data_IF_730809185685
#
_entry.id   IF_730809185685
#
_cell.length_a   1.000
_cell.length_b   1.000
_cell.length_c   1.000
_cell.angle_alpha   90.00
_cell.angle_beta   90.00
_cell.angle_gamma   90.00
#
_symmetry.space_group_name_H-M   'P 1'
#
loop_
_entity.id
_entity.type
_entity.pdbx_description
1 polymer ?
#
# COMPACT_ATOMS: atom_id res chain seq x y z
N UNK A 1 -13.02 22.62 -15.80
CA UNK A 1 -12.96 21.09 -15.83
C UNK A 1 -11.62 20.00 -15.21
N UNK A 2 -10.61 20.56 -16.13
CA UNK A 2 -9.33 20.07 -15.20
C UNK A 2 -9.67 20.00 -13.66
N UNK A 3 -9.89 20.70 -13.32
CA UNK A 3 -9.71 20.47 -11.51
C UNK A 3 -10.27 19.75 -10.92
N UNK A 4 -11.23 19.20 -11.57
CA UNK A 4 -12.66 18.21 -10.96
C UNK A 4 -11.85 17.02 -11.18
N UNK A 5 -11.24 17.02 -12.75
CA UNK A 5 -11.24 15.53 -12.58
C UNK A 5 -10.14 15.14 -11.67
N UNK A 6 -9.00 15.68 -11.30
CA UNK A 6 -8.00 15.77 -10.40
C UNK A 6 -8.49 15.08 -9.18
N UNK A 7 -9.27 15.68 -8.68
CA UNK A 7 -9.90 15.26 -7.28
C UNK A 7 -10.50 13.95 -7.14
N UNK A 8 -11.01 13.12 -8.23
CA UNK A 8 -11.50 11.80 -8.36
C UNK A 8 -10.46 10.73 -8.53
N UNK A 9 -9.20 11.13 -9.06
CA UNK A 9 -8.05 10.17 -9.70
C UNK A 9 -7.63 9.67 -8.08
N UNK A 10 -7.03 8.06 -8.28
CA UNK A 10 -6.35 7.44 -7.16
C UNK A 10 -4.98 8.26 -6.96
N UNK A 11 -4.07 8.54 -6.08
CA UNK A 11 -3.10 9.52 -5.81
C UNK A 11 -1.90 8.24 -4.74
N UNK A 12 -0.63 8.07 -5.12
CA UNK A 12 -0.21 7.10 -4.75
C UNK A 12 1.24 8.03 -4.46
N UNK A 13 1.98 7.91 -3.18
CA UNK A 13 3.23 8.32 -2.70
C UNK A 13 4.29 7.35 -2.43
N UNK A 14 5.12 6.64 -2.84
CA UNK A 14 6.07 6.01 -1.65
C UNK A 14 6.82 6.93 -1.50
N UNK A 15 7.32 6.68 0.14
CA UNK A 15 8.49 7.41 0.91
C UNK A 15 8.94 6.16 2.03
N UNK A 16 10.30 6.37 1.83
CA UNK A 16 11.61 5.99 3.17
C UNK A 16 11.38 6.52 3.95
N UNK A 17 11.44 6.78 5.25
CA UNK A 17 11.38 6.76 6.58
C UNK A 17 12.49 6.49 7.27
N UNK A 18 12.79 7.45 8.02
CA UNK A 18 14.28 7.26 9.09
C UNK A 18 13.12 7.32 10.08
N UNK A 19 13.71 6.25 11.32
CA UNK A 19 13.50 6.71 12.34
C UNK A 19 13.73 7.64 13.38
N UNK A 20 12.94 8.83 13.86
CA UNK A 20 12.69 10.54 14.13
C UNK A 20 11.88 11.27 12.76
N UNK A 21 12.10 10.93 11.86
CA UNK A 21 11.84 11.71 10.08
C UNK A 21 10.40 12.01 10.74
N UNK A 22 10.46 13.23 10.20
CA UNK A 22 8.71 13.62 10.37
C UNK A 22 8.52 13.55 8.42
N UNK A 23 6.86 13.78 8.01
CA UNK A 23 6.58 13.89 6.51
C UNK A 23 5.42 14.30 6.53
N UNK A 24 5.31 15.55 5.80
CA UNK A 24 3.75 16.14 5.74
C UNK A 24 2.89 15.60 4.84
N UNK A 25 2.08 15.24 5.69
CA UNK A 25 0.50 14.64 4.99
C UNK A 25 -0.13 16.11 4.28
N UNK A 26 -0.63 16.25 3.40
CA UNK A 26 -1.79 16.93 2.69
C UNK A 26 -2.48 15.83 2.17
N UNK A 27 -3.95 15.92 2.14
CA UNK A 27 -5.23 15.77 1.55
C UNK A 27 -5.74 17.10 0.80
N UNK A 28 -5.29 16.80 -0.27
CA UNK A 28 -5.77 17.86 -1.23
C UNK A 28 -7.24 18.09 -1.46
N UNK A 29 -8.20 16.63 -1.29
CA UNK A 29 -9.40 16.36 -0.91
C UNK A 29 -10.00 16.74 -0.29
N UNK A 30 -9.43 17.14 1.25
CA UNK A 30 -10.01 17.38 2.01
C UNK A 30 -9.81 18.83 2.97
N UNK A 31 -8.16 18.70 2.51
CA UNK A 31 -7.99 19.90 2.62
C UNK A 31 -7.07 20.34 4.10
N UNK A 32 -6.70 19.01 4.32
CA UNK A 32 -6.62 18.63 5.59
C UNK A 32 -4.89 18.46 5.59
N UNK A 33 -4.16 19.14 6.61
CA UNK A 33 -2.41 19.00 6.74
C UNK A 33 -2.56 18.19 7.90
N UNK A 34 -1.18 17.29 7.79
CA UNK A 34 -1.13 16.47 9.34
C UNK A 34 0.44 16.26 8.69
N UNK A 35 0.74 16.05 10.02
CA UNK A 35 2.33 15.40 10.40
C UNK A 35 2.66 13.84 10.86
N UNK A 36 3.34 13.51 9.97
CA UNK A 36 3.20 12.29 10.69
C UNK A 36 5.21 11.72 10.65
N UNK A 37 5.25 11.09 11.66
CA UNK A 37 6.44 11.12 12.30
C UNK A 37 7.00 9.58 12.88
N UNK A 38 7.61 9.15 12.00
CA UNK A 38 8.04 7.55 11.98
C UNK A 38 9.16 7.35 13.69
N UNK A 39 8.24 6.51 14.50
CA UNK A 39 8.70 6.80 15.85
C UNK A 39 9.62 5.39 16.16
N UNK A 40 9.24 4.31 15.56
CA UNK A 40 10.21 3.34 15.49
C UNK A 40 9.65 2.38 14.05
N UNK A 41 10.37 1.35 13.96
CA UNK A 41 10.73 0.60 12.69
C UNK A 41 11.11 -0.79 13.23
N UNK A 42 10.60 -1.88 13.28
CA UNK A 42 11.35 -3.30 13.45
C UNK A 42 10.93 -4.60 12.62
N UNK A 43 11.83 -5.12 12.41
CA UNK A 43 11.74 -6.26 11.26
C UNK A 43 11.29 -7.27 12.05
N UNK A 44 10.43 -8.37 12.71
CA UNK A 44 10.09 -9.59 12.72
C UNK A 44 10.59 -10.50 11.94
N UNK A 45 11.23 -11.25 12.44
CA UNK A 45 12.07 -12.56 11.47
C UNK A 45 11.56 -14.15 12.16
N UNK A 46 11.04 -14.81 11.34
CA UNK A 46 10.54 -16.11 11.74
C UNK A 46 12.75 -16.94 12.17
N UNK A 47 12.36 -18.03 12.80
CA UNK A 47 13.50 -18.77 13.20
C UNK A 47 14.84 -19.11 12.17
N UNK A 48 14.86 -19.01 11.34
CA UNK A 48 15.10 -19.13 9.83
C UNK A 48 15.62 -18.02 9.37
N UNK A 49 15.71 -16.85 10.07
CA UNK A 49 15.82 -15.49 9.72
C UNK A 49 15.33 -14.49 8.41
N UNK A 50 14.33 -15.32 7.64
CA UNK A 50 13.65 -14.91 6.78
C UNK A 50 12.33 -13.38 7.58
N UNK A 51 12.70 -12.61 6.70
CA UNK A 51 11.88 -11.40 7.31
C UNK A 51 9.61 -11.94 7.28
N UNK A 52 9.58 -12.03 8.58
CA UNK A 52 8.20 -12.28 8.48
C UNK A 52 7.04 -11.05 8.72
N UNK A 53 7.84 -9.88 9.33
CA UNK A 53 6.43 -8.64 9.21
C UNK A 53 7.27 -7.66 9.04
N UNK A 54 6.92 -6.29 8.76
CA UNK A 54 7.22 -5.12 9.04
C UNK A 54 6.54 -4.24 9.47
N UNK A 55 6.35 -3.82 10.53
CA UNK A 55 6.29 -3.00 11.69
C UNK A 55 6.81 -1.54 11.76
N UNK A 56 6.24 -0.44 11.36
CA UNK A 56 6.12 0.97 11.79
C UNK A 56 5.40 1.82 12.74
N UNK A 57 5.58 1.98 14.22
CA UNK A 57 4.78 3.04 14.56
C UNK A 57 5.07 4.48 14.04
N UNK A 58 4.17 5.16 13.89
CA UNK A 58 3.74 6.51 13.33
C UNK A 58 2.87 7.31 14.17
N UNK A 59 3.69 8.34 14.59
CA UNK A 59 2.86 9.40 15.15
C UNK A 59 2.39 10.69 14.40
N UNK A 60 1.08 10.90 14.57
CA UNK A 60 0.08 11.39 13.76
C UNK A 60 0.20 13.04 14.55
N UNK A 61 0.22 14.17 14.37
CA UNK A 61 0.05 15.46 15.03
C UNK A 61 -0.52 16.38 13.62
N UNK A 62 -1.20 17.44 14.32
CA UNK A 62 -1.97 18.49 13.60
C UNK A 62 -2.42 19.41 14.31
N UNK A 63 -1.59 20.55 14.17
CA UNK A 63 -1.71 21.93 15.67
C UNK A 63 -3.52 22.16 15.07
N UNK A 64 -3.98 22.41 13.91
CA UNK A 64 -5.48 23.17 13.85
C UNK A 64 -5.84 21.95 14.27
N UNK A 65 -5.95 20.50 14.69
CA UNK A 65 -6.92 19.58 15.54
C UNK A 65 -6.62 19.35 17.06
N UNK A 66 -5.30 19.92 17.28
CA UNK A 66 -5.21 19.28 18.96
C UNK A 66 -4.67 18.18 18.69
N UNK A 67 -4.22 17.04 17.51
CA UNK A 67 -4.12 15.93 17.45
C UNK A 67 -2.74 15.13 17.99
N UNK A 68 -2.40 14.31 18.53
CA UNK A 68 -1.14 13.96 18.96
C UNK A 68 -1.41 12.41 19.14
N UNK A 69 -1.65 11.31 18.00
CA UNK A 69 -1.92 9.88 18.16
C UNK A 69 -0.56 8.93 17.47
N UNK A 70 -0.45 8.22 18.28
CA UNK A 70 0.32 7.07 17.80
C UNK A 70 0.05 5.47 17.24
N UNK A 71 -0.27 5.48 15.91
CA UNK A 71 -0.60 4.47 15.32
C UNK A 71 0.53 3.47 14.68
N UNK A 72 0.53 2.10 14.98
CA UNK A 72 1.18 0.72 14.06
C UNK A 72 0.28 0.51 12.37
N UNK A 73 1.26 0.08 12.18
CA UNK A 73 1.11 -0.48 10.70
C UNK A 73 2.18 -1.68 10.45
N UNK A 74 1.26 -2.38 9.38
CA UNK A 74 2.30 -3.61 9.52
C UNK A 74 1.68 -3.67 7.82
N UNK A 75 2.55 -4.67 7.44
CA UNK A 75 1.94 -6.03 6.24
C UNK A 75 0.42 -6.06 6.56
N UNK A 76 -0.69 -5.88 5.46
CA UNK A 76 -1.81 -5.57 5.36
C UNK A 76 -2.95 -5.30 6.31
N UNK A 77 -2.27 -4.28 7.29
CA UNK A 77 -2.61 -3.72 7.85
C UNK A 77 -2.43 -2.31 7.99
N UNK A 78 -2.86 -1.73 7.22
CA UNK A 78 -3.00 -0.16 6.35
C UNK A 78 -3.58 0.75 7.74
N UNK A 79 -3.32 1.76 7.76
CA UNK A 79 -3.67 2.99 8.71
C UNK A 79 -4.68 3.96 7.69
N UNK A 80 -5.81 4.04 8.56
CA UNK A 80 -6.45 5.11 7.72
C UNK A 80 -6.60 6.51 8.26
N UNK A 81 -5.99 7.34 8.34
CA UNK A 81 -5.92 8.74 8.61
C UNK A 81 -6.40 10.25 7.44
N UNK A 82 -7.30 10.41 8.17
CA UNK A 82 -8.08 11.53 7.24
C UNK A 82 -8.36 11.32 6.09
N UNK A 83 -8.99 10.38 5.49
CA UNK A 83 -9.36 10.16 4.31
C UNK A 83 -7.67 9.62 3.30
N UNK A 84 -6.52 9.86 3.95
CA UNK A 84 -5.57 8.94 3.66
C UNK A 84 -5.29 7.49 3.89
N UNK A 85 -4.87 6.21 3.14
CA UNK A 85 -4.47 5.01 3.69
C UNK A 85 -3.03 4.98 3.58
N UNK A 86 -2.34 4.67 4.52
CA UNK A 86 -0.96 4.55 4.51
C UNK A 86 -0.61 3.10 4.62
N UNK A 87 0.11 2.21 3.91
CA UNK A 87 0.06 1.01 4.02
C UNK A 87 2.14 0.79 4.22
N UNK A 88 2.44 0.05 5.29
CA UNK A 88 3.89 -0.48 5.10
C UNK A 88 4.07 -1.44 3.88
N UNK A 89 5.07 -1.15 3.08
CA UNK A 89 5.28 -1.74 1.92
C UNK A 89 6.62 -2.40 1.80
N UNK A 90 7.16 -1.63 1.94
CA UNK A 90 8.63 -1.80 1.88
C UNK A 90 9.91 -1.74 2.96
N UNK A 91 10.65 -1.74 2.88
CA UNK A 91 12.32 -1.59 3.57
C UNK A 91 13.13 -0.89 2.93
N UNK A 92 14.37 -0.42 3.44
CA UNK A 92 15.85 -0.32 3.49
C UNK A 92 16.63 -0.42 5.15
N UNK A 93 17.84 -0.54 3.61
CA UNK A 93 18.84 0.16 5.07
C UNK A 93 19.59 1.50 4.49
N UNK A 94 19.18 2.47 5.06
CA UNK A 94 19.26 3.72 4.54
C UNK A 94 20.69 4.14 4.91
N UNK A 95 21.18 4.20 6.38
CA UNK A 95 22.31 4.40 7.18
C UNK A 95 22.91 3.40 7.99
N UNK A 96 24.46 3.93 7.97
CA UNK A 96 24.94 3.14 9.20
C UNK A 96 25.77 4.35 9.54
N UNK A 97 26.25 4.02 11.08
CA UNK A 97 27.14 4.99 11.95
C UNK A 97 27.99 4.18 12.18
N UNK A 98 29.99 4.87 11.59
CA UNK A 98 30.91 4.25 12.10
C UNK A 98 31.27 5.14 12.93
N UNK A 99 32.25 4.53 13.50
CA UNK A 99 33.35 5.29 14.34
C UNK A 99 34.82 4.73 13.48
N UNK A 100 35.10 6.24 12.59
CA UNK A 100 36.83 5.90 12.45
C UNK A 100 37.60 6.51 12.75
N UNK A 101 38.96 5.82 13.44
CA UNK A 101 39.80 6.68 14.33
C UNK A 101 39.39 7.86 14.96
N UNK A 102 38.09 7.40 15.74
CA UNK A 102 37.71 7.78 16.99
C UNK A 102 36.51 9.55 16.78
N UNK A 103 36.33 9.45 15.51
CA UNK A 103 35.51 10.00 14.83
C UNK A 103 34.34 9.18 14.64
N UNK A 104 32.80 9.78 14.97
CA UNK A 104 31.82 9.62 14.01
C UNK A 104 30.95 9.86 13.09
N UNK A 105 31.38 8.72 11.76
CA UNK A 105 30.75 9.59 10.60
C UNK A 105 28.73 8.53 10.16
N UNK A 106 27.86 9.13 10.32
CA UNK A 106 27.02 8.48 9.51
C UNK A 106 26.96 8.56 8.04
N UNK A 107 26.98 7.18 7.40
CA UNK A 107 27.32 7.36 6.10
C UNK A 107 25.76 7.05 5.48
N UNK A 108 25.21 7.41 4.51
CA UNK A 108 24.01 7.23 3.36
C UNK A 108 24.46 5.46 2.56
N UNK A 109 23.63 5.00 2.69
CA UNK A 109 23.58 3.83 1.60
C UNK A 109 22.51 4.15 0.74
N UNK A 110 23.05 2.71 -0.49
CA UNK A 110 21.93 2.90 -1.74
C UNK A 110 21.91 1.32 -2.13
N UNK A 111 20.68 1.07 -2.35
CA UNK A 111 20.83 -0.12 -3.32
C UNK A 111 21.83 -0.07 -4.30
N UNK A 112 21.88 -1.73 -4.06
CA UNK A 112 23.18 -1.85 -5.30
C UNK A 112 23.04 -3.06 -5.68
N UNK A 113 22.11 -3.15 -6.94
CA UNK A 113 21.18 -4.30 -7.87
C UNK A 113 21.94 -4.89 -8.28
N UNK A 114 23.02 -4.78 -8.52
CA UNK A 114 23.94 -5.44 -9.47
C UNK A 114 25.01 -6.38 -8.47
N UNK A 115 25.25 -6.28 -7.38
CA UNK A 115 25.38 -7.48 -6.47
C UNK A 115 24.44 -8.29 -5.68
N UNK A 116 23.07 -7.87 -6.08
CA UNK A 116 22.12 -8.66 -5.32
C UNK A 116 20.74 -7.90 -4.90
N UNK A 117 19.55 -8.68 -4.78
CA UNK A 117 18.73 -8.09 -4.02
C UNK A 117 18.67 -7.83 -2.49
N UNK A 118 18.11 -6.68 -2.71
CA UNK A 118 18.44 -6.15 -0.77
C UNK A 118 19.41 -6.08 -0.57
N UNK A 119 20.82 -5.42 -0.97
CA UNK A 119 22.14 -5.25 -1.11
C UNK A 119 22.12 -3.76 -0.64
N UNK A 120 22.51 -2.90 0.57
CA UNK A 120 22.76 -1.54 0.39
C UNK A 120 24.21 -1.44 0.70
N UNK A 121 24.94 -0.50 0.04
CA UNK A 121 26.33 0.15 0.05
C UNK A 121 26.75 1.41 0.15
N UNK A 122 27.97 1.44 -0.11
CA UNK A 122 28.81 3.04 0.06
C UNK A 122 30.13 2.82 -0.12
N UNK A 123 30.65 3.71 -1.18
CA UNK A 123 32.01 3.57 -1.28
C UNK A 123 32.86 4.35 -0.41
N UNK A 124 33.93 4.06 0.62
CA UNK A 124 34.17 5.28 1.49
C UNK A 124 35.80 4.89 1.08
N UNK A 125 36.50 6.17 1.92
CA UNK A 125 38.01 6.20 1.10
C UNK A 125 38.35 5.79 2.73
N UNK A 126 39.49 5.02 3.03
CA UNK A 126 39.86 4.50 4.43
C UNK A 126 41.37 4.77 4.31
N UNK A 127 42.02 5.37 5.31
CA UNK A 127 43.86 5.14 5.06
C UNK A 127 44.28 6.58 6.00
N UNK A 128 45.31 6.64 6.58
CA UNK A 128 46.00 7.85 7.39
C UNK A 128 47.09 8.19 6.05
N UNK A 129 47.75 7.27 5.53
CA UNK A 129 48.99 7.72 4.70
C UNK A 129 48.53 7.63 3.33
N UNK A 130 47.84 6.48 2.68
CA UNK A 130 47.55 6.22 2.14
C UNK A 130 45.92 5.79 1.93
N UNK A 131 44.96 7.16 0.84
CA UNK A 131 43.87 6.35 0.79
C UNK A 131 43.52 5.47 0.00
N UNK A 132 42.73 4.27 0.42
CA UNK A 132 42.01 3.43 -0.77
C UNK A 132 40.73 3.10 -0.67
N UNK A 133 40.37 2.57 -1.98
CA UNK A 133 38.48 2.39 -1.64
C UNK A 133 38.12 1.39 -1.34
N UNK A 134 37.20 1.61 -0.34
CA UNK A 134 36.69 0.23 -0.04
C UNK A 134 35.30 0.35 0.20
N UNK A 135 34.75 -1.36 -0.87
CA UNK A 135 33.00 -0.78 -0.90
C UNK A 135 32.59 -1.62 0.46
N UNK A 136 31.53 -0.94 1.06
CA UNK A 136 30.75 -1.10 1.85
C UNK A 136 29.28 -1.90 1.67
N UNK A 137 29.44 -2.78 2.08
CA UNK A 137 27.95 -3.88 1.75
C UNK A 137 26.85 -4.15 2.82
N UNK A 138 25.79 -4.03 3.22
CA UNK A 138 25.13 -4.58 4.24
C UNK A 138 23.96 -5.68 3.45
N UNK A 139 23.23 -6.23 3.42
CA UNK A 139 22.24 -7.29 3.46
C UNK A 139 21.27 -7.29 4.63
N UNK A 140 21.42 -7.13 6.04
CA UNK A 140 21.00 -6.93 6.86
C UNK A 140 20.71 -6.14 8.35
N UNK A 141 19.46 -5.72 8.28
CA UNK A 141 19.55 -4.57 9.75
C UNK A 141 20.62 -5.39 11.03
N UNK A 142 20.58 -6.73 11.28
CA UNK A 142 21.67 -6.78 12.37
C UNK A 142 22.54 -7.10 12.10
N UNK A 143 23.44 -7.25 10.52
CA UNK A 143 24.94 -6.84 10.02
C UNK A 143 25.02 -8.75 9.53
N UNK A 144 26.45 -8.88 9.38
CA UNK A 144 27.43 -8.12 9.15
C UNK A 144 27.43 -7.06 8.20
N UNK A 145 28.14 -5.88 8.29
CA UNK A 145 28.65 -4.79 7.62
C UNK A 145 30.18 -5.17 6.92
N UNK A 146 30.01 -5.68 5.75
CA UNK A 146 31.47 -6.08 4.82
C UNK A 146 31.86 -4.97 4.02
N UNK A 147 33.23 -5.07 4.52
CA UNK A 147 33.84 -4.21 3.81
C UNK A 147 34.73 -4.71 3.12
N UNK A 148 35.23 -4.73 2.16
CA UNK A 148 35.68 -5.17 0.75
C UNK A 148 36.51 -4.05 -0.01
N UNK A 149 37.99 -4.45 -0.07
CA UNK A 149 38.84 -3.46 -1.46
C UNK A 149 38.61 -3.99 -2.27
N UNK A 150 38.50 -2.91 -3.40
CA UNK A 150 37.77 -3.20 -4.54
C UNK A 150 38.91 -3.42 -5.37
N UNK A 151 40.73 -3.11 -5.01
CA UNK A 151 41.33 -3.88 -5.89
C UNK A 151 41.36 -5.02 -5.73
N UNK A 152 41.51 -6.02 -4.45
CA UNK A 152 41.70 -7.19 -4.91
C UNK A 152 40.36 -7.86 -3.68
N UNK A 153 39.51 -7.37 -4.19
CA UNK A 153 38.22 -8.07 -3.51
C UNK A 153 38.46 -8.67 -2.02
N UNK A 154 39.29 -8.32 -1.09
CA UNK A 154 39.38 -8.71 0.20
C UNK A 154 38.52 -8.12 0.80
N UNK A 155 37.55 -9.12 2.22
CA UNK A 155 36.83 -7.95 2.51
C UNK A 155 36.76 -9.06 4.56
N UNK A 156 36.15 -8.13 5.05
CA UNK A 156 36.14 -8.54 6.47
C UNK A 156 34.57 -7.76 6.76
N UNK A 157 34.06 -8.33 7.79
CA UNK A 157 33.07 -8.44 8.53
C UNK A 157 33.02 -7.83 9.65
N UNK A 158 32.05 -6.48 9.69
CA UNK A 158 32.55 -6.15 11.21
C UNK A 158 30.34 -5.91 11.82
N UNK A 159 30.65 -6.38 13.03
CA UNK A 159 29.69 -6.76 13.47
C UNK A 159 29.11 -5.21 14.61
N UNK A 160 27.72 -5.11 14.60
CA UNK A 160 27.93 -3.97 16.25
C UNK A 160 28.33 -4.74 17.01
N UNK A 161 29.36 -4.07 18.03
CA UNK A 161 30.22 -3.63 19.03
C UNK A 161 31.07 -4.79 19.29
N UNK A 162 31.41 -5.11 18.31
CA UNK A 162 32.78 -5.58 17.81
C UNK A 162 33.94 -4.72 18.24
N UNK A 163 35.16 -5.26 18.29
CA UNK A 163 36.21 -4.65 18.76
C UNK A 163 36.82 -3.92 17.16
N UNK A 164 37.19 -2.53 17.47
CA UNK A 164 37.42 -2.27 16.24
C UNK A 164 38.52 -2.97 14.96
N UNK A 165 37.68 -2.82 13.97
CA UNK A 165 39.05 -3.60 12.81
C UNK A 165 39.91 -2.37 12.57
N UNK A 166 41.01 -3.10 12.62
CA UNK A 166 42.19 -2.27 11.56
C UNK A 166 42.12 -2.12 9.71
N UNK A 167 41.47 -1.30 9.11
CA UNK A 167 41.46 -1.38 7.84
C UNK A 167 42.41 -0.35 7.11
N UNK A 168 43.75 -0.60 6.37
CA UNK A 168 44.49 0.17 5.78
C UNK A 168 45.21 1.50 6.59
N UNK A 169 45.31 1.04 7.76
CA UNK A 169 45.94 1.93 9.12
C UNK A 169 44.79 2.45 9.63
N UNK A 170 43.65 2.60 9.37
CA UNK A 170 42.50 2.81 10.02
C UNK A 170 41.70 2.33 10.98
N UNK A 171 41.24 2.78 12.20
CA UNK A 171 40.76 1.80 13.07
C UNK A 171 38.73 1.95 13.03
N UNK A 172 38.27 0.87 12.26
CA UNK A 172 36.67 0.99 11.91
C UNK A 172 36.08 0.32 13.14
N UNK A 173 34.76 1.07 13.61
CA UNK A 173 34.09 -0.04 14.25
C UNK A 173 32.21 0.51 13.97
N UNK A 174 31.66 -0.48 14.00
CA UNK A 174 30.66 0.00 13.39
C UNK A 174 29.75 -0.23 14.66
N UNK A 175 28.84 1.02 14.91
CA UNK A 175 28.05 1.64 15.80
C UNK A 175 26.58 1.21 15.90
N UNK A 176 26.41 1.41 14.60
CA UNK A 176 24.39 1.53 14.56
C UNK A 176 24.35 1.67 13.30
N UNK A 177 23.27 0.20 13.24
CA UNK A 177 22.76 0.55 11.66
C UNK A 177 21.49 0.66 11.76
N UNK A 178 20.65 1.38 10.81
CA UNK A 178 19.63 2.59 10.56
C UNK A 178 19.01 1.73 9.88
N UNK A 179 17.91 1.34 9.46
CA UNK A 179 16.78 0.73 8.54
C UNK A 179 16.09 1.80 8.41
N UNK A 180 15.26 1.79 7.18
CA UNK A 180 13.60 3.28 7.02
C UNK A 180 12.62 1.88 6.68
N UNK A 181 11.74 2.54 6.87
CA UNK A 181 10.40 2.08 6.46
C UNK A 181 10.17 2.79 5.49
N UNK A 182 10.09 1.73 4.62
CA UNK A 182 9.08 2.30 2.67
C UNK A 182 7.40 2.29 3.20
N UNK A 183 7.03 3.21 3.39
CA UNK A 183 5.26 3.69 3.51
C UNK A 183 5.09 3.96 1.76
N UNK A 184 4.03 3.36 1.69
CA UNK A 184 3.15 4.32 0.63
C UNK A 184 1.54 4.77 0.97
N UNK A 185 1.64 5.80 0.75
CA UNK A 185 0.77 6.59 0.98
C UNK A 185 -0.22 6.97 -0.08
N UNK A 186 -1.43 6.61 0.29
CA UNK A 186 -2.98 6.61 -1.06
C UNK A 186 -3.81 7.75 -0.70
N UNK A 187 -4.44 8.05 -1.67
CA UNK A 187 -5.53 9.35 -1.61
C UNK A 187 -6.80 8.34 -2.61
N UNK A 188 -7.60 7.97 -2.22
CA UNK A 188 -8.45 7.40 -3.16
C UNK A 188 -9.97 7.99 -3.04
N UNK A 189 -10.10 9.31 -3.09
CA UNK A 189 -11.50 9.22 -3.28
C UNK A 189 -12.78 9.05 -3.52
N UNK A 190 -12.13 7.98 -5.06
CA UNK A 190 -13.36 7.37 -5.49
C UNK A 190 -13.91 5.44 -4.95
N UNK A 191 -13.28 5.68 -4.11
CA UNK A 191 -14.09 4.23 -3.25
C UNK A 191 -15.38 4.24 -2.93
N UNK A 192 -16.22 5.39 -2.29
CA UNK A 192 -17.28 5.35 -2.19
C UNK A 192 -18.13 5.27 -3.27
N UNK A 193 -17.95 6.22 -4.70
CA UNK A 193 -18.16 5.39 -6.27
C UNK A 193 -18.68 4.27 -6.20
N UNK A 194 -16.88 3.07 -6.25
CA UNK A 194 -16.86 1.77 -6.71
C UNK A 194 -18.49 1.41 -5.89
N UNK A 195 -18.56 1.20 -4.36
CA UNK A 195 -19.12 0.52 -3.62
C UNK A 195 -20.89 1.13 -4.07
N UNK A 196 -21.24 2.47 -4.40
CA UNK A 196 -22.45 2.35 -4.88
C UNK A 196 -22.34 2.07 -6.04
N UNK A 197 -21.14 2.03 -7.32
CA UNK A 197 -22.12 0.99 -8.62
C UNK A 197 -22.26 -0.24 -7.89
N UNK A 198 -21.62 -0.98 -7.05
CA UNK A 198 -21.78 -2.27 -6.52
C UNK A 198 -23.23 -2.44 -6.45
N UNK A 199 -23.78 -1.68 -5.30
CA UNK A 199 -24.87 -1.51 -5.16
C UNK A 199 -26.15 -1.60 -6.11
N UNK A 200 -26.11 -0.41 -7.08
CA UNK A 200 -26.66 0.03 -8.48
C UNK A 200 -26.76 -1.33 -9.15
N UNK A 201 -25.64 -2.43 -9.37
CA UNK A 201 -25.16 -3.62 -9.82
C UNK A 201 -26.35 -4.59 -9.56
N UNK A 202 -26.28 -4.77 -8.07
CA UNK A 202 -27.21 -5.80 -7.55
C UNK A 202 -28.55 -5.47 -7.34
N UNK A 203 -28.89 -4.29 -7.30
CA UNK A 203 -30.38 -3.77 -7.61
C UNK A 203 -30.92 -4.18 -8.82
N UNK A 204 -30.06 -3.43 -9.60
CA UNK A 204 -30.38 -4.04 -10.97
C UNK A 204 -30.54 -5.60 -11.59
N UNK A 205 -29.98 -6.11 -11.06
CA UNK A 205 -29.92 -7.45 -11.14
C UNK A 205 -30.96 -7.95 -10.29
N UNK A 206 -31.56 -7.58 -9.05
CA UNK A 206 -32.62 -8.20 -8.49
C UNK A 206 -33.77 -7.56 -9.21
N UNK A 207 -34.09 -6.16 -9.86
CA UNK A 207 -35.15 -6.07 -11.08
C UNK A 207 -35.25 -6.86 -12.19
N UNK A 208 -34.04 -6.79 -13.06
CA UNK A 208 -34.26 -7.87 -14.11
C UNK A 208 -34.86 -9.30 -13.42
N UNK A 209 -34.67 -10.11 -12.48
CA UNK A 209 -35.36 -11.14 -12.32
C UNK A 209 -36.64 -10.92 -12.51
N UNK A 210 -37.63 -9.55 -11.82
CA UNK A 210 -38.43 -9.52 -11.73
C UNK A 210 -39.47 -9.80 -13.30
N UNK A 211 -40.38 -10.45 -13.85
CA UNK A 211 -40.92 -11.38 -15.00
C UNK A 211 -41.93 -10.05 -14.75
N UNK A 212 -42.03 -9.87 -16.64
CA UNK A 212 -42.75 -8.76 -17.09
C UNK A 212 -43.34 -9.70 -17.87
N UNK A 213 -44.55 -9.72 -17.72
CA UNK A 213 -46.15 -10.26 -18.40
C UNK A 213 -46.89 -8.83 -18.97
N UNK A 214 -46.90 -9.36 -20.56
CA UNK A 214 -47.93 -8.67 -20.89
C UNK A 214 -48.79 -9.04 -21.52
N UNK A 215 -50.09 -8.35 -21.29
CA UNK A 215 -51.72 -8.30 -22.05
C UNK A 215 -52.10 -7.47 -22.95
N UNK A 216 -52.89 -8.29 -24.30
CA UNK A 216 -53.69 -7.53 -24.88
C UNK A 216 -54.87 -8.00 -24.88
N UNK A 217 -56.03 -7.27 -25.60
CA UNK A 217 -57.36 -7.65 -25.49
C UNK A 217 -57.82 -7.36 -27.11
N UNK A 218 -57.85 -7.53 -27.64
CA UNK A 218 -58.62 -7.13 -29.88
C UNK A 218 -59.68 -7.53 -29.31
N UNK A 219 -60.88 -6.29 -30.01
CA UNK A 219 -62.15 -6.58 -29.28
C UNK A 219 -62.53 -5.95 -31.39
N UNK A 220 -63.06 -7.40 -31.85
CA UNK A 220 -63.83 -7.29 -32.84
C UNK A 220 -64.92 -6.62 -33.45
N UNK A 221 -65.44 -5.03 -33.23
CA UNK A 221 -67.41 -4.74 -33.05
C UNK A 221 -67.96 -5.43 -34.11
N UNK A 222 -67.42 -5.77 -35.40
CA UNK A 222 -68.33 -6.47 -36.09
C UNK A 222 -68.73 -7.81 -36.30
N UNK A 223 -67.80 -8.38 -36.05
CA UNK A 223 -67.94 -10.15 -35.53
C UNK A 223 -68.28 -10.36 -34.08
N UNK A 224 -68.18 -9.63 -33.08
CA UNK A 224 -68.77 -9.70 -31.84
C UNK A 224 -67.61 -11.04 -31.08
N UNK A 225 -66.13 -10.79 -31.73
CA UNK A 225 -65.05 -11.37 -31.28
C UNK A 225 -64.14 -10.71 -30.20
N UNK A 226 -63.56 -11.35 -29.59
CA UNK A 226 -62.84 -10.69 -28.30
C UNK A 226 -61.50 -12.05 -28.71
N UNK A 227 -60.51 -11.17 -28.95
CA UNK A 227 -59.45 -11.80 -28.79
C UNK A 227 -58.35 -11.47 -28.00
N UNK A 228 -57.67 -12.36 -27.05
CA UNK A 228 -57.13 -12.17 -26.09
C UNK A 228 -55.50 -13.17 -26.25
N UNK A 229 -54.21 -12.03 -25.83
CA UNK A 229 -53.28 -12.70 -26.18
C UNK A 229 -52.18 -12.08 -24.75
N UNK A 230 -51.07 -12.94 -25.00
CA UNK A 230 -50.05 -12.47 -24.08
C UNK A 230 -48.53 -12.82 -23.95
N UNK A 231 -47.62 -12.28 -23.11
CA UNK A 231 -46.57 -12.65 -23.57
C UNK A 231 -45.94 -12.23 -22.15
N UNK A 232 -44.65 -13.36 -21.79
CA UNK A 232 -44.07 -13.50 -20.68
C UNK A 232 -42.53 -13.68 -20.91
N UNK A 233 -41.60 -12.76 -20.24
CA UNK A 233 -40.41 -12.86 -20.82
C UNK A 233 -39.57 -13.95 -19.76
N UNK A 234 -40.20 -14.40 -18.73
CA UNK A 234 -39.00 -15.43 -18.07
C UNK A 234 -40.13 -16.66 -17.41
N UNK A 235 -40.91 -15.97 -16.35
CA UNK A 235 -42.16 -17.54 -16.32
C UNK A 235 -43.00 -18.01 -17.00
N UNK A 236 -42.84 -18.31 -17.94
CA UNK A 236 -43.66 -19.06 -18.79
C UNK A 236 -44.63 -19.76 -18.53
N UNK A 237 -44.12 -20.90 -17.83
CA UNK A 237 -45.22 -21.76 -17.00
C UNK A 237 -46.42 -20.94 -16.28
N UNK A 238 -45.94 -20.41 -15.15
CA UNK A 238 -46.52 -19.66 -13.95
C UNK A 238 -47.60 -18.61 -15.25
N UNK A 239 -47.31 -17.92 -15.62
CA UNK A 239 -47.90 -17.35 -16.67
C UNK A 239 -48.78 -18.01 -17.36
N UNK A 240 -48.75 -18.94 -18.29
CA UNK A 240 -49.42 -19.78 -18.88
C UNK A 240 -50.91 -20.03 -18.11
N UNK A 241 -50.59 -20.45 -16.99
CA UNK A 241 -51.80 -20.70 -15.69
C UNK A 241 -52.55 -19.20 -15.33
N UNK A 242 -52.25 -18.22 -14.96
CA UNK A 242 -52.77 -17.24 -14.90
C UNK A 242 -52.92 -16.37 -15.76
N UNK A 243 -52.93 -16.53 -17.29
CA UNK A 243 -53.42 -16.08 -18.40
C UNK A 243 -54.50 -17.37 -18.61
N UNK A 244 -54.55 -18.54 -18.92
CA UNK A 244 -55.92 -19.26 -18.77
C UNK A 244 -57.11 -19.08 -18.10
N UNK A 245 -55.97 -18.56 -16.71
CA UNK A 245 -57.55 -18.28 -15.37
C UNK A 245 -57.92 -17.39 -15.85
N UNK A 246 -57.87 -15.60 -16.28
CA UNK A 246 -57.98 -14.93 -16.67
C UNK A 246 -58.96 -15.05 -18.02
N UNK A 247 -58.69 -15.69 -18.54
CA UNK A 247 -59.45 -15.82 -20.36
C UNK A 247 -60.18 -16.75 -19.79
N UNK A 248 -60.65 -17.42 -18.86
CA UNK A 248 -61.93 -17.99 -18.40
C UNK A 248 -62.91 -17.55 -17.55
N UNK A 249 -62.25 -16.38 -16.56
CA UNK A 249 -63.09 -15.21 -16.06
C UNK A 249 -63.87 -14.37 -16.68
N UNK A 250 -62.83 -14.35 -18.07
CA UNK A 250 -63.19 -13.41 -19.31
C UNK A 250 -64.43 -13.70 -20.12
N UNK A 251 -64.37 -15.19 -20.21
CA UNK A 251 -65.67 -16.03 -21.38
C UNK A 251 -66.75 -16.05 -20.21
N UNK A 252 -66.63 -15.89 -18.90
CA UNK A 252 -67.93 -16.42 -18.37
C UNK A 252 -68.81 -14.64 -18.00
N UNK A 253 -68.34 -13.70 -18.47
CA UNK A 253 -68.94 -12.33 -18.04
C UNK A 253 -69.74 -12.23 -19.83
#
# INVERSE_FOLDING_TARGET
>A
IGSAYGSFTSQSKEQYLLPGETLDLVNESTNSKANVKLVDFSIERESDGVPKQFISKLNFSSEDLNLNEIKTTKVNHPIRFKGLTIYQADWAISNVVLEIDNILYQLQLKEIPEIGNQVWGVLVELGSETKKNFLLTIDNENGPLKISNIENFSGNNLYINDDPLEVNSSKVSLKKIIPSSGLIIKNDPSIPFIYFSFILIIFGTIISLIPTNQLWILVNKESQKLSIGGLSNKNLVGFKKEFFKLSDEIKNF
#
